data_IF_459391175237
#
_entry.id   IF_459391175237
#
_cell.length_a   1.000
_cell.length_b   1.000
_cell.length_c   1.000
_cell.angle_alpha   90.00
_cell.angle_beta   90.00
_cell.angle_gamma   90.00
#
_symmetry.space_group_name_H-M   'P 1'
#
loop_
_entity.id
_entity.type
_entity.pdbx_description
1 polymer ?
#
# COMPACT_ATOMS: atom_id res chain seq x y z
N UNK A 1 -83.49 6.60 -9.77
CA UNK A 1 -82.74 6.34 -10.98
C UNK A 1 -82.05 7.35 -10.93
N UNK A 2 -80.79 7.66 -10.78
CA UNK A 2 -79.31 8.50 -11.30
C UNK A 2 -79.68 10.14 -10.44
N UNK A 3 -78.37 10.22 -10.14
CA UNK A 3 -77.12 10.62 -10.53
C UNK A 3 -76.06 11.16 -9.08
N UNK A 4 -75.34 10.66 -8.59
CA UNK A 4 -73.54 11.02 -8.57
C UNK A 4 -73.45 13.05 -8.58
N UNK A 5 -72.56 13.29 -8.00
CA UNK A 5 -71.36 14.32 -8.44
C UNK A 5 -71.10 14.82 -6.44
N UNK A 6 -69.99 13.77 -6.23
CA UNK A 6 -68.44 14.53 -5.84
C UNK A 6 -68.29 15.94 -4.60
N UNK A 7 -67.10 15.82 -4.40
CA UNK A 7 -65.76 15.24 -3.80
C UNK A 7 -65.25 16.31 -2.75
N UNK A 8 -64.46 16.12 -1.84
CA UNK A 8 -63.28 15.92 -1.86
C UNK A 8 -62.78 15.38 -0.28
N UNK A 9 -62.62 14.76 -0.12
CA UNK A 9 -61.67 14.03 1.11
C UNK A 9 -59.90 14.52 1.36
N UNK A 10 -59.92 15.55 1.53
CA UNK A 10 -58.27 15.80 1.36
C UNK A 10 -57.28 14.39 2.33
N UNK A 11 -57.03 13.84 1.35
CA UNK A 11 -55.79 12.82 1.97
C UNK A 11 -53.95 13.58 2.43
N UNK A 12 -54.28 13.87 3.68
CA UNK A 12 -52.97 14.10 3.83
C UNK A 12 -51.80 13.28 4.14
N UNK A 13 -51.16 13.71 3.09
CA UNK A 13 -50.23 12.84 3.14
C UNK A 13 -49.08 12.96 3.77
N UNK A 14 -49.20 12.51 5.29
CA UNK A 14 -47.66 12.40 6.00
C UNK A 14 -45.95 12.02 5.03
N UNK A 15 -45.78 13.40 4.68
CA UNK A 15 -44.84 13.39 3.87
C UNK A 15 -43.45 13.18 5.42
N UNK A 16 -43.23 11.41 4.98
CA UNK A 16 -42.29 10.80 6.69
C UNK A 16 -40.85 11.66 5.60
N UNK A 17 -40.11 12.45 6.31
CA UNK A 17 -38.88 13.15 6.25
C UNK A 17 -37.86 11.66 6.26
N UNK A 18 -37.32 11.68 4.96
CA UNK A 18 -36.44 10.52 5.01
C UNK A 18 -34.97 10.45 4.98
N UNK A 19 -35.00 11.39 6.23
CA UNK A 19 -33.32 12.08 6.54
C UNK A 19 -32.75 10.80 6.45
N UNK A 20 -32.13 10.32 5.45
CA UNK A 20 -31.20 9.09 5.30
C UNK A 20 -29.77 9.20 6.24
N UNK A 21 -30.39 9.33 7.78
CA UNK A 21 -29.16 8.76 8.38
C UNK A 21 -28.65 7.22 8.08
N UNK A 22 -27.46 7.10 7.52
CA UNK A 22 -27.17 6.01 7.40
C UNK A 22 -26.86 5.14 8.80
N UNK A 23 -27.50 4.49 9.34
CA UNK A 23 -27.56 3.82 11.07
C UNK A 23 -26.72 3.31 11.18
N UNK A 24 -25.24 3.96 12.04
CA UNK A 24 -24.11 3.49 11.88
C UNK A 24 -24.14 2.36 13.02
N UNK A 25 -23.77 1.12 12.71
CA UNK A 25 -23.83 0.36 13.62
C UNK A 25 -22.74 0.56 15.38
N UNK A 26 -24.04 -0.30 16.74
CA UNK A 26 -23.64 0.01 17.65
C UNK A 26 -22.32 -0.09 17.90
N UNK A 27 -21.40 0.39 19.02
CA UNK A 27 -20.03 0.04 18.82
C UNK A 27 -19.43 -1.50 18.96
N UNK A 28 -20.30 -1.90 20.01
CA UNK A 28 -19.62 -3.55 20.16
C UNK A 28 -19.93 -4.44 18.95
N UNK A 29 -21.41 -4.47 18.12
CA UNK A 29 -21.75 -4.84 17.17
C UNK A 29 -20.87 -4.09 16.20
N UNK A 30 -20.53 -3.59 16.19
CA UNK A 30 -19.48 -3.05 15.04
C UNK A 30 -18.40 -3.77 14.65
N UNK A 31 -17.37 -3.82 16.48
CA UNK A 31 -16.65 -4.52 16.90
C UNK A 31 -16.27 -6.15 16.12
N UNK A 32 -17.61 -6.32 16.84
CA UNK A 32 -17.43 -7.97 16.70
C UNK A 32 -17.94 -8.26 14.84
N UNK A 33 -18.60 -7.78 14.62
CA UNK A 33 -18.62 -7.73 12.58
C UNK A 33 -17.26 -7.76 12.55
N UNK A 34 -15.90 -6.77 12.73
CA UNK A 34 -14.74 -6.28 12.07
C UNK A 34 -14.05 -7.56 12.79
N UNK A 35 -14.45 -8.39 14.03
CA UNK A 35 -13.24 -9.58 14.65
C UNK A 35 -13.46 -10.62 13.57
N UNK A 36 -14.72 -11.00 13.38
CA UNK A 36 -15.48 -11.93 12.94
C UNK A 36 -14.71 -11.76 11.47
N UNK A 37 -14.75 -10.66 10.79
CA UNK A 37 -14.00 -10.96 9.33
C UNK A 37 -12.83 -10.65 9.26
N UNK A 38 -12.13 -10.81 10.53
CA UNK A 38 -10.59 -10.35 10.33
C UNK A 38 -10.22 -11.92 10.65
N UNK A 39 -11.09 -12.86 12.04
CA UNK A 39 -10.86 -14.53 12.07
C UNK A 39 -11.10 -15.02 10.83
N UNK A 40 -12.03 -14.57 10.09
CA UNK A 40 -12.61 -15.44 9.31
C UNK A 40 -11.21 -15.65 7.99
N UNK A 41 -10.44 -14.38 7.82
CA UNK A 41 -9.36 -14.29 6.91
C UNK A 41 -8.43 -14.87 7.29
N UNK A 42 -8.21 -14.92 8.91
CA UNK A 42 -6.74 -15.46 8.67
C UNK A 42 -6.82 -17.02 8.92
N UNK A 43 -8.11 -17.83 8.71
CA UNK A 43 -8.43 -19.13 8.92
C UNK A 43 -7.43 -19.46 7.15
N UNK A 44 -8.14 -18.41 5.91
CA UNK A 44 -7.54 -18.93 4.94
C UNK A 44 -5.86 -18.46 4.96
N UNK A 45 -5.50 -19.26 4.44
CA UNK A 45 -3.73 -19.54 4.17
C UNK A 45 -3.64 -18.71 3.35
N UNK A 46 -4.13 -17.70 2.91
CA UNK A 46 -3.51 -16.55 2.07
C UNK A 46 -1.96 -16.20 2.43
N UNK A 47 -1.39 -16.46 1.61
CA UNK A 47 0.13 -15.91 2.35
C UNK A 47 0.80 -14.95 1.61
N UNK A 48 0.06 -14.10 1.00
CA UNK A 48 0.32 -12.68 0.53
C UNK A 48 0.51 -11.31 1.33
N UNK A 49 1.16 -10.34 1.28
CA UNK A 49 1.08 -9.09 2.08
C UNK A 49 -0.60 -8.61 2.11
N UNK A 50 -1.19 -8.21 1.18
CA UNK A 50 -2.04 -7.53 0.75
C UNK A 50 -3.11 -8.10 1.69
N UNK A 51 -3.49 -9.49 1.79
CA UNK A 51 -4.47 -10.19 2.76
C UNK A 51 -3.94 -9.43 4.53
N UNK A 52 -2.86 -9.66 4.64
CA UNK A 52 -2.64 -9.34 5.99
C UNK A 52 -2.56 -7.87 6.15
N UNK A 53 -2.84 -6.65 5.58
CA UNK A 53 -3.18 -5.63 5.52
C UNK A 53 -4.09 -5.25 5.84
N UNK A 54 -4.90 -6.20 4.90
CA UNK A 54 -6.77 -6.42 5.01
C UNK A 54 -7.51 -6.55 6.54
N UNK A 55 -6.36 -7.63 6.67
CA UNK A 55 -6.95 -8.10 8.41
C UNK A 55 -6.10 -6.97 9.18
N UNK A 56 -5.48 -6.64 9.19
CA UNK A 56 -4.70 -5.96 10.50
C UNK A 56 -5.52 -4.39 10.13
N UNK A 57 -5.96 -3.92 8.93
CA UNK A 57 -6.80 -2.91 8.53
C UNK A 57 -8.79 -3.06 9.61
N UNK A 58 -8.86 -4.28 9.74
CA UNK A 58 -10.39 -4.70 10.29
C UNK A 58 -10.31 -4.98 11.62
N UNK A 59 -9.12 -4.97 12.14
CA UNK A 59 -8.14 -4.88 13.72
C UNK A 59 -8.23 -3.59 14.36
N UNK A 60 -7.27 -2.98 13.62
CA UNK A 60 -7.64 -1.32 13.84
C UNK A 60 -8.72 -0.88 14.23
N UNK A 61 -9.60 -1.10 13.08
CA UNK A 61 -11.28 -0.92 13.13
C UNK A 61 -11.41 -0.88 14.24
N UNK A 62 -11.66 -2.38 14.56
CA UNK A 62 -12.18 -3.28 15.71
C UNK A 62 -11.75 -2.28 17.21
N UNK A 63 -10.12 -1.83 16.96
CA UNK A 63 -9.94 -1.13 18.48
C UNK A 63 -10.55 -0.07 18.58
N UNK A 64 -10.75 0.43 17.31
CA UNK A 64 -10.99 2.04 17.36
C UNK A 64 -12.70 2.55 17.53
N UNK A 65 -13.49 1.20 17.51
CA UNK A 65 -14.91 1.20 17.97
C UNK A 65 -14.50 1.49 19.47
N UNK A 66 -13.60 1.72 20.46
CA UNK A 66 -13.73 1.60 21.69
C UNK A 66 -14.46 0.72 22.67
N UNK A 67 -14.93 -0.54 21.72
CA UNK A 67 -15.60 -1.31 22.63
C UNK A 67 -14.54 -2.67 23.51
N UNK A 68 -14.81 -2.99 24.15
CA UNK A 68 -14.08 -4.29 25.28
C UNK A 68 -13.46 -5.26 24.20
N UNK A 69 -12.31 -5.59 24.08
CA UNK A 69 -11.35 -6.91 22.87
C UNK A 69 -11.25 -7.63 23.97
N UNK A 70 -11.63 -9.20 22.94
CA UNK A 70 -10.72 -10.23 23.35
C UNK A 70 -9.48 -10.17 24.42
N UNK A 71 -8.97 -11.25 25.30
CA UNK A 71 -7.86 -11.34 25.94
C UNK A 71 -6.68 -11.51 24.77
N UNK A 72 -7.09 -12.14 23.64
CA UNK A 72 -5.45 -12.43 22.83
C UNK A 72 -5.66 -11.27 21.41
N UNK A 73 -6.21 -10.29 21.64
CA UNK A 73 -7.06 -9.41 20.64
C UNK A 73 -5.58 -8.85 20.44
N UNK A 74 -4.76 -8.37 21.04
CA UNK A 74 -3.36 -7.23 20.50
C UNK A 74 -2.40 -8.29 20.01
N UNK A 75 -2.69 -10.04 20.68
CA UNK A 75 -1.75 -10.85 20.01
C UNK A 75 -2.07 -10.67 18.16
N UNK A 76 -2.98 -11.39 17.80
CA UNK A 76 -3.34 -11.44 16.72
C UNK A 76 -3.13 -9.98 16.26
N UNK A 77 -3.48 -9.02 16.24
CA UNK A 77 -3.12 -7.51 16.21
C UNK A 77 -1.85 -7.73 15.66
N UNK A 78 -1.12 -7.77 16.68
CA UNK A 78 0.67 -7.69 16.55
C UNK A 78 1.05 -9.32 15.33
N UNK A 79 0.27 -9.92 15.45
CA UNK A 79 0.99 -10.59 14.20
C UNK A 79 0.50 -10.26 13.04
N UNK A 80 -0.65 -9.72 12.86
CA UNK A 80 -1.11 -9.37 11.52
C UNK A 80 -0.01 -8.25 11.14
N UNK A 81 -0.43 -7.03 12.00
CA UNK A 81 0.83 -6.25 11.57
C UNK A 81 2.02 -6.59 11.27
N UNK A 82 2.43 -7.15 11.85
CA UNK A 82 3.88 -7.43 11.41
C UNK A 82 3.84 -8.21 10.34
N UNK A 83 2.98 -9.26 9.12
CA UNK A 83 3.12 -9.99 7.91
C UNK A 83 2.49 -8.55 6.76
N UNK A 84 1.52 -7.81 7.77
CA UNK A 84 1.39 -6.64 6.69
C UNK A 84 2.81 -5.53 6.57
N UNK A 85 3.48 -5.55 7.18
CA UNK A 85 4.84 -4.58 7.44
C UNK A 85 4.53 -3.62 8.23
N UNK A 86 3.47 -3.32 8.97
CA UNK A 86 2.84 -2.79 9.59
C UNK A 86 3.90 -2.56 11.16
N UNK A 87 5.25 -2.22 10.78
CA UNK A 87 6.23 -2.30 12.32
C UNK A 87 5.87 -1.43 13.13
N UNK A 88 5.47 -0.71 13.24
CA UNK A 88 4.93 0.59 14.49
C UNK A 88 3.57 -0.25 15.34
N UNK A 89 2.64 -0.66 14.45
CA UNK A 89 1.78 -1.41 14.43
C UNK A 89 1.92 -2.69 15.61
N UNK A 90 3.01 -3.64 15.04
CA UNK A 90 3.28 -4.59 15.02
C UNK A 90 4.05 -4.47 16.59
N UNK A 91 4.83 -3.64 16.81
CA UNK A 91 5.67 -3.57 17.84
C UNK A 91 4.61 -2.82 19.57
N UNK A 92 3.66 -1.82 19.08
CA UNK A 92 2.72 -1.83 20.13
C UNK A 92 1.70 -2.85 20.68
N UNK A 93 1.04 -3.47 19.81
CA UNK A 93 0.34 -4.51 19.92
C UNK A 93 0.77 -5.53 20.43
N UNK A 94 2.35 -6.33 20.13
CA UNK A 94 2.91 -7.19 20.79
C UNK A 94 3.65 -6.90 21.99
N UNK A 95 3.82 -5.34 22.65
CA UNK A 95 4.11 -5.22 23.27
C UNK A 95 2.93 -5.49 24.38
N UNK A 96 1.68 -4.80 24.01
CA UNK A 96 1.15 -4.22 24.95
C UNK A 96 0.31 -5.82 25.44
N UNK A 97 0.04 -6.97 24.34
CA UNK A 97 0.26 -8.65 24.54
C UNK A 97 0.86 -8.86 25.60
N UNK A 98 1.88 -8.61 25.68
CA UNK A 98 3.69 -9.45 26.60
C UNK A 98 3.51 -8.69 27.98
N UNK A 99 2.94 -6.97 28.25
CA UNK A 99 2.63 -6.58 29.50
C UNK A 99 1.34 -7.15 30.19
N UNK A 100 0.45 -7.69 29.24
CA UNK A 100 -1.13 -7.91 30.10
C UNK A 100 -0.79 -9.07 30.69
N UNK A 101 -0.31 -10.04 29.47
CA UNK A 101 -1.07 -11.37 29.81
C UNK A 101 0.75 -12.55 30.27
N UNK A 102 2.03 -11.14 30.78
CA UNK A 102 2.95 -12.15 31.06
C UNK A 102 3.40 -13.03 30.57
N UNK A 103 4.32 -13.91 31.43
CA UNK A 103 5.08 -14.88 30.81
C UNK A 103 3.92 -16.71 31.06
N UNK A 104 2.70 -16.00 31.56
CA UNK A 104 1.50 -17.40 31.55
C UNK A 104 0.89 -17.26 30.21
N UNK A 105 0.88 -16.25 29.35
CA UNK A 105 0.38 -15.77 28.43
C UNK A 105 0.08 -17.38 27.58
N UNK A 106 -0.97 -17.75 26.85
CA UNK A 106 -1.08 -18.62 25.50
C UNK A 106 -0.06 -18.55 24.51
N UNK A 107 -0.12 -17.38 24.03
CA UNK A 107 1.03 -17.08 22.81
C UNK A 107 2.37 -16.21 23.30
N UNK A 108 2.62 -16.70 24.70
CA UNK A 108 3.76 -16.06 25.30
C UNK A 108 5.25 -16.15 24.10
N UNK A 109 5.70 -17.15 23.84
CA UNK A 109 6.78 -17.62 23.06
C UNK A 109 6.35 -16.78 21.95
N UNK A 110 5.98 -17.42 21.11
CA UNK A 110 5.15 -17.07 19.66
C UNK A 110 5.63 -15.22 19.87
N UNK A 111 4.71 -14.20 20.38
CA UNK A 111 4.74 -12.93 20.87
C UNK A 111 6.00 -12.48 21.05
N UNK A 112 6.81 -12.80 21.72
CA UNK A 112 7.88 -12.19 21.98
C UNK A 112 8.91 -12.50 20.85
N UNK A 113 8.69 -13.58 19.94
CA UNK A 113 9.62 -14.44 18.92
C UNK A 113 9.29 -12.99 17.70
N UNK A 114 7.96 -12.75 17.84
CA UNK A 114 7.21 -11.85 16.63
C UNK A 114 7.73 -10.67 17.21
N UNK A 115 7.99 -9.88 18.47
CA UNK A 115 7.92 -8.92 19.17
C UNK A 115 9.91 -8.64 18.54
N UNK A 116 10.88 -9.20 18.48
CA UNK A 116 12.13 -9.37 18.66
C UNK A 116 12.55 -9.41 17.04
N UNK A 117 11.72 -9.99 16.14
CA UNK A 117 11.38 -10.04 14.73
C UNK A 117 11.08 -8.58 14.17
N UNK A 118 9.96 -7.69 14.92
CA UNK A 118 9.75 -6.31 14.63
C UNK A 118 10.68 -5.52 15.42
N UNK A 119 10.98 -5.45 15.69
CA UNK A 119 12.72 -4.55 16.42
C UNK A 119 13.38 -4.74 15.55
N UNK A 120 14.18 -5.92 14.97
CA UNK A 120 15.02 -6.22 13.73
C UNK A 120 14.66 -5.32 12.63
N UNK A 121 13.57 -5.79 12.51
CA UNK A 121 12.73 -4.73 11.13
C UNK A 121 12.58 -3.29 11.40
N UNK A 122 12.02 -3.00 12.64
CA UNK A 122 12.45 -1.35 12.81
C UNK A 122 13.55 -0.82 12.24
N UNK A 123 15.01 -1.54 13.24
CA UNK A 123 16.01 -1.56 13.20
C UNK A 123 16.51 -1.10 11.73
N UNK A 124 16.43 -2.00 10.98
CA UNK A 124 16.53 -1.89 8.85
C UNK A 124 15.66 -0.85 8.75
N UNK A 125 14.33 -0.36 9.05
CA UNK A 125 14.02 0.95 8.19
C UNK A 125 14.30 2.54 9.24
N UNK A 126 14.69 1.84 10.22
CA UNK A 126 15.48 3.59 10.98
C UNK A 126 17.01 3.79 9.75
N UNK A 127 17.74 2.23 9.57
CA UNK A 127 18.95 2.95 9.05
C UNK A 127 18.48 3.13 6.82
N UNK A 128 17.89 2.83 6.94
CA UNK A 128 17.57 3.72 5.51
C UNK A 128 16.44 5.14 5.76
N UNK A 129 15.75 5.05 6.59
CA UNK A 129 15.28 6.40 7.28
C UNK A 129 16.82 7.11 7.02
N UNK A 130 17.58 6.39 7.89
CA UNK A 130 19.11 7.95 8.11
C UNK A 130 19.52 7.87 6.84
N UNK A 131 19.28 7.14 6.08
CA UNK A 131 20.11 7.40 3.81
C UNK A 131 19.35 8.48 3.48
N UNK A 132 17.73 8.55 3.34
CA UNK A 132 17.20 9.68 3.09
C UNK A 132 17.53 10.92 3.28
N UNK A 133 18.68 11.26 3.87
CA UNK A 133 19.45 12.95 4.05
C UNK A 133 17.90 13.61 4.32
N UNK A 134 17.87 14.84 3.97
CA UNK A 134 16.76 15.81 4.04
C UNK A 134 15.98 16.21 2.70
N UNK A 135 15.86 15.12 1.91
CA UNK A 135 15.18 14.99 0.89
C UNK A 135 14.01 14.14 0.56
N UNK A 136 14.08 12.77 0.79
CA UNK A 136 13.24 11.89 1.09
C UNK A 136 12.52 11.65 2.49
N UNK A 137 11.35 11.35 2.54
CA UNK A 137 10.65 10.23 4.15
C UNK A 137 9.99 9.39 3.41
N UNK A 138 9.53 8.82 4.79
CA UNK A 138 8.42 7.69 4.62
C UNK A 138 7.12 8.52 4.11
N UNK A 139 6.27 7.82 2.97
CA UNK A 139 5.14 8.98 3.49
C UNK A 139 4.34 7.71 4.01
N UNK A 140 3.63 8.19 5.00
CA UNK A 140 2.70 7.44 5.39
C UNK A 140 1.53 7.21 5.18
N UNK A 141 0.93 6.42 5.52
CA UNK A 141 -1.27 6.23 5.24
C UNK A 141 -1.60 6.85 5.87
N UNK A 142 -3.23 7.30 5.93
CA UNK A 142 -4.32 7.64 6.88
C UNK A 142 -3.74 7.42 8.33
N UNK A 143 -2.98 6.45 8.83
CA UNK A 143 -2.65 5.92 10.18
C UNK A 143 -1.08 6.22 10.21
N UNK A 144 -0.07 6.68 9.67
CA UNK A 144 1.03 6.56 10.17
C UNK A 144 2.10 5.54 9.82
N UNK A 145 1.31 4.21 9.53
CA UNK A 145 2.12 3.70 8.56
C UNK A 145 2.57 3.65 7.18
N UNK A 146 3.88 2.73 7.19
CA UNK A 146 4.52 2.88 5.66
C UNK A 146 4.10 1.57 5.14
N UNK A 147 3.04 1.50 4.22
CA UNK A 147 3.41 0.75 3.20
C UNK A 147 4.00 0.41 2.10
N UNK A 148 5.34 1.06 2.35
CA UNK A 148 6.21 1.13 0.79
C UNK A 148 5.93 2.07 -0.23
N UNK A 149 5.84 3.68 0.42
CA UNK A 149 5.66 4.55 -0.48
C UNK A 149 6.94 5.81 0.38
N UNK A 150 7.66 6.54 -0.65
CA UNK A 150 8.62 7.31 -0.17
C UNK A 150 8.30 8.76 -0.49
N UNK A 151 7.86 9.93 0.14
CA UNK A 151 8.00 11.21 -0.37
C UNK A 151 9.29 11.81 -0.58
N UNK A 152 9.59 12.51 -1.85
CA UNK A 152 10.28 13.58 -1.82
C UNK A 152 9.91 14.69 -1.66
N UNK A 153 10.67 15.61 -0.66
CA UNK A 153 10.09 16.64 -0.09
C UNK A 153 10.58 17.77 -1.07
N UNK A 154 10.89 17.96 -2.15
CA UNK A 154 12.03 18.33 -3.05
C UNK A 154 10.63 18.70 -4.08
N UNK A 155 10.25 17.70 -4.47
CA UNK A 155 9.49 17.61 -5.97
C UNK A 155 7.88 17.29 -5.63
N UNK A 156 7.61 16.98 -4.11
CA UNK A 156 6.32 16.89 -3.87
C UNK A 156 5.99 15.18 -4.20
N UNK A 157 6.40 14.74 -4.81
CA UNK A 157 6.57 13.23 -5.73
C UNK A 157 6.09 12.28 -4.58
N UNK A 158 5.32 11.52 -4.61
CA UNK A 158 5.35 10.05 -4.16
C UNK A 158 5.69 8.95 -4.49
N UNK A 159 6.57 7.77 -4.12
CA UNK A 159 6.90 7.49 -5.02
C UNK A 159 6.85 5.62 -4.63
N UNK A 160 6.83 4.63 -5.25
CA UNK A 160 6.89 3.34 -4.44
C UNK A 160 8.47 3.12 -4.18
N UNK A 161 8.48 2.55 -2.87
CA UNK A 161 9.62 2.49 -2.70
C UNK A 161 10.23 1.62 -2.88
N UNK A 162 9.70 0.37 -4.01
CA UNK A 162 10.33 -0.69 -4.64
C UNK A 162 10.22 -0.08 -6.32
N UNK A 163 11.15 -0.56 -7.11
CA UNK A 163 11.26 -1.32 -8.28
C UNK A 163 9.97 -2.41 -8.81
N UNK A 164 9.17 -2.88 -7.82
CA UNK A 164 7.92 -3.49 -8.51
C UNK A 164 7.35 -3.04 -6.55
N UNK A 165 5.26 -3.35 -6.88
CA UNK A 165 5.20 -3.05 -5.30
C UNK A 165 5.48 -4.49 -4.81
N UNK A 166 5.31 -5.70 -4.91
CA UNK A 166 5.46 -7.38 -4.95
C UNK A 166 6.76 -7.52 -3.73
N UNK A 167 7.88 -6.62 -4.40
CA UNK A 167 9.12 -6.84 -3.63
C UNK A 167 9.06 -5.81 -2.31
N UNK A 168 8.37 -5.24 -2.10
CA UNK A 168 8.66 -4.39 -0.70
C UNK A 168 7.47 -5.37 0.26
N UNK A 169 9.05 -5.64 1.17
CA UNK A 169 8.36 -6.62 2.67
C UNK A 169 7.53 -5.84 3.81
N UNK A 170 7.61 -4.24 3.66
CA UNK A 170 7.18 -3.87 4.76
C UNK A 170 8.79 -3.04 5.43
N UNK A 171 9.89 -3.61 5.40
CA UNK A 171 10.78 -2.81 5.77
C UNK A 171 12.16 -2.57 5.17
N UNK A 172 12.06 -3.46 3.78
CA UNK A 172 12.66 -3.61 2.69
C UNK A 172 12.37 -3.70 1.25
N UNK A 173 12.92 -3.73 0.42
CA UNK A 173 13.08 -4.20 -1.12
C UNK A 173 13.86 -5.94 -1.35
N UNK A 174 12.83 -6.87 -1.10
CA UNK A 174 13.49 -8.02 -1.22
C UNK A 174 13.10 -9.33 -2.85
N UNK A 175 13.40 -10.32 -3.01
CA UNK A 175 12.63 -10.67 -4.14
C UNK A 175 13.12 -10.58 -5.61
N UNK A 176 12.91 -10.75 -6.86
CA UNK A 176 13.62 -10.63 -8.00
C UNK A 176 12.58 -9.76 -8.68
N UNK A 177 11.44 -9.40 -7.68
CA UNK A 177 11.00 -8.57 -8.82
C UNK A 177 9.77 -9.23 -9.30
N UNK A 178 8.87 -7.89 -10.32
CA UNK A 178 7.62 -8.57 -11.29
C UNK A 178 8.31 -7.62 -12.36
N UNK A 179 8.58 -8.27 -13.82
CA UNK A 179 8.94 -7.41 -14.98
C UNK A 179 7.52 -7.54 -15.74
N UNK A 180 7.34 -6.47 -16.32
CA UNK A 180 5.43 -6.07 -16.89
C UNK A 180 6.38 -5.40 -18.35
N UNK A 181 5.88 -5.75 -19.18
CA UNK A 181 5.22 -4.81 -20.68
C UNK A 181 5.03 -3.17 -20.29
N UNK A 182 5.59 -2.66 -21.10
CA UNK A 182 5.18 -1.21 -20.72
C UNK A 182 3.41 -1.25 -21.01
N UNK A 183 2.66 -1.39 -21.66
CA UNK A 183 1.37 -1.80 -21.89
C UNK A 183 0.66 -2.57 -20.39
N UNK A 184 1.41 -3.10 -19.93
CA UNK A 184 0.91 -4.17 -18.51
C UNK A 184 1.20 -2.89 -17.18
N UNK A 185 2.82 -2.40 -17.57
CA UNK A 185 3.03 -1.34 -16.46
C UNK A 185 1.91 -0.35 -16.30
N UNK A 186 1.65 -0.14 -17.39
CA UNK A 186 0.70 1.33 -17.48
C UNK A 186 -1.04 0.76 -17.13
N UNK A 187 -1.12 -0.43 -17.71
CA UNK A 187 -2.54 -1.31 -17.09
C UNK A 187 -2.29 -1.08 -15.53
N UNK A 188 -1.39 -1.32 -14.78
CA UNK A 188 -1.87 -2.35 -13.60
C UNK A 188 -1.50 -0.68 -12.78
N UNK A 189 -0.89 0.85 -13.27
CA UNK A 189 -0.92 1.96 -12.57
C UNK A 189 -2.50 2.02 -12.49
N UNK A 190 -2.86 1.91 -13.78
CA UNK A 190 -4.54 1.97 -13.71
C UNK A 190 -5.22 1.35 -12.65
N UNK A 191 -4.73 0.48 -12.76
CA UNK A 191 -5.47 -0.69 -11.76
C UNK A 191 -5.18 -0.08 -10.03
N UNK A 192 -4.03 0.30 -9.91
CA UNK A 192 -3.78 0.64 -8.88
C UNK A 192 -4.56 2.07 -8.19
N UNK A 193 -4.44 2.83 -9.55
CA UNK A 193 -5.30 4.43 -9.29
C UNK A 193 -6.58 4.04 -8.74
N UNK A 194 -7.29 3.28 -9.21
CA UNK A 194 -8.70 2.50 -9.24
C UNK A 194 -9.03 2.09 -7.80
N UNK A 195 -8.04 1.22 -7.38
CA UNK A 195 -8.17 0.44 -5.98
C UNK A 195 -7.51 1.40 -5.17
N UNK A 196 -6.66 3.14 -5.49
CA UNK A 196 -6.14 3.35 -4.24
C UNK A 196 -6.96 4.94 -3.91
N UNK A 197 -7.84 5.27 -5.39
CA UNK A 197 -8.16 6.31 -5.30
C UNK A 197 -6.59 7.52 -5.91
N UNK A 198 -5.79 7.48 -5.99
CA UNK A 198 -4.59 7.42 -5.98
C UNK A 198 -4.42 7.82 -7.06
N UNK A 199 -3.52 8.98 -7.98
CA UNK A 199 -3.54 9.02 -9.25
C UNK A 199 -1.58 8.68 -9.72
N UNK A 200 -1.46 7.24 -9.85
CA UNK A 200 -0.53 6.22 -10.04
C UNK A 200 -0.14 6.67 -11.07
N UNK A 201 1.01 6.38 -12.01
CA UNK A 201 1.25 6.54 -13.08
C UNK A 201 3.36 6.28 -13.12
N UNK A 202 3.51 5.81 -14.46
CA UNK A 202 5.16 5.32 -14.84
C UNK A 202 5.52 6.87 -14.64
N UNK A 203 6.98 6.94 -14.18
CA UNK A 203 7.73 8.17 -14.06
C UNK A 203 7.96 8.91 -15.38
N UNK A 204 8.46 10.27 -15.50
CA UNK A 204 9.50 10.47 -16.40
C UNK A 204 10.69 10.48 -16.38
N UNK A 205 12.07 10.37 -17.48
CA UNK A 205 12.93 10.29 -17.18
C UNK A 205 13.56 11.45 -15.91
N UNK A 206 13.28 12.69 -15.94
CA UNK A 206 13.52 13.52 -15.08
C UNK A 206 13.39 13.30 -13.75
N UNK A 207 11.86 13.24 -14.09
CA UNK A 207 11.59 12.21 -12.00
C UNK A 207 12.51 11.24 -11.60
N UNK A 208 12.80 10.59 -12.35
CA UNK A 208 13.38 9.20 -12.39
C UNK A 208 15.17 9.22 -12.10
N UNK A 209 15.59 10.66 -13.24
CA UNK A 209 16.59 10.96 -12.85
C UNK A 209 17.07 11.43 -11.22
N UNK A 210 16.06 12.46 -11.11
CA UNK A 210 16.32 13.37 -9.61
C UNK A 210 16.31 12.27 -8.55
N UNK A 211 15.40 11.39 -8.47
CA UNK A 211 15.28 10.18 -7.19
C UNK A 211 16.00 9.50 -7.17
N UNK A 212 17.21 8.95 -8.25
CA UNK A 212 17.76 7.83 -8.15
C UNK A 212 19.05 8.32 -7.89
N UNK A 213 19.51 9.30 -7.66
CA UNK A 213 20.97 10.09 -7.46
C UNK A 213 20.24 10.03 -5.93
N UNK A 214 19.34 10.05 -4.85
CA UNK A 214 19.14 10.24 -3.58
C UNK A 214 18.49 8.84 -2.93
N UNK A 215 18.30 7.83 -3.52
CA UNK A 215 17.65 6.49 -3.44
C UNK A 215 19.14 5.89 -2.60
N UNK A 216 18.47 5.33 -1.23
CA UNK A 216 19.08 4.52 -0.65
C UNK A 216 19.56 2.95 -1.10
N UNK A 217 20.41 2.39 -1.56
CA UNK A 217 20.81 0.98 -1.89
C UNK A 217 19.86 0.22 -1.83
N UNK A 218 19.47 -0.44 -0.43
CA UNK A 218 18.61 -1.20 -0.11
C UNK A 218 16.88 -0.87 -0.94
N UNK A 219 16.54 0.27 -1.08
CA UNK A 219 15.46 0.68 -2.12
C UNK A 219 16.10 0.41 -3.60
N UNK A 220 16.89 0.33 -4.11
CA UNK A 220 17.27 -0.25 -5.09
C UNK A 220 17.69 -1.55 -5.12
N UNK A 221 18.22 -2.29 -4.07
CA UNK A 221 18.55 -3.28 -4.07
C UNK A 221 17.95 -5.01 -4.18
N UNK A 222 16.68 -4.81 -4.54
CA UNK A 222 15.82 -5.86 -4.63
C UNK A 222 16.39 -6.00 -6.81
N UNK A 223 17.06 -5.32 -7.30
CA UNK A 223 17.72 -5.29 -8.48
C UNK A 223 18.80 -4.22 -9.17
N UNK A 224 20.11 -4.35 -8.50
CA UNK A 224 20.88 -3.05 -8.67
C UNK A 224 21.13 -3.29 -10.92
N UNK A 225 21.19 -2.43 -11.73
CA UNK A 225 21.07 -2.25 -12.63
C UNK A 225 19.63 -2.56 -13.50
N UNK A 226 18.45 -2.71 -12.52
CA UNK A 226 17.08 -2.86 -13.51
C UNK A 226 16.82 -1.84 -14.34
N UNK A 227 16.33 -2.34 -15.43
CA UNK A 227 15.55 -1.11 -16.74
C UNK A 227 13.99 -0.98 -15.32
N UNK A 228 14.14 0.57 -15.60
CA UNK A 228 12.80 0.82 -15.09
C UNK A 228 12.09 1.77 -16.33
N UNK A 229 10.90 1.38 -16.60
CA UNK A 229 9.95 1.79 -17.07
C UNK A 229 9.20 3.44 -17.56
N UNK A 230 9.38 4.06 -17.73
CA UNK A 230 9.37 5.46 -18.19
C UNK A 230 7.80 5.65 -18.90
N UNK A 231 7.13 7.17 -19.17
CA UNK A 231 6.15 7.15 -19.57
C UNK A 231 6.80 8.26 -21.07
N UNK A 232 7.89 8.49 -21.14
CA UNK A 232 8.97 8.32 -22.12
C UNK A 232 8.57 8.15 -24.13
N UNK A 233 7.59 8.65 -24.26
CA UNK A 233 8.03 7.96 -25.98
C UNK A 233 8.49 8.56 -27.08
N UNK A 234 8.83 7.22 -27.96
CA UNK A 234 10.13 7.81 -28.50
C UNK A 234 9.27 7.35 -29.86
N UNK A 235 8.98 8.69 -30.78
CA UNK A 235 8.20 8.76 -32.19
C UNK A 235 9.60 8.21 -33.04
N UNK A 236 9.31 7.13 -34.34
CA UNK A 236 10.40 7.24 -34.95
C UNK A 236 9.50 6.83 -36.41
N UNK A 237 10.30 7.44 -37.44
CA UNK A 237 9.53 6.99 -38.85
C UNK A 237 9.48 5.69 -39.41
N UNK A 238 8.63 4.65 -39.21
CA UNK A 238 8.92 3.38 -39.94
C UNK A 238 7.74 3.22 -40.14
N UNK A 239 7.43 2.43 -41.97
CA UNK A 239 6.29 2.33 -41.88
C UNK A 239 5.34 0.91 -41.48
N UNK A 240 4.38 1.14 -40.77
CA UNK A 240 3.38 0.39 -39.98
C UNK A 240 4.03 0.70 -38.37
N UNK A 241 2.80 1.18 -37.65
CA UNK A 241 2.41 1.76 -36.53
C UNK A 241 3.52 1.21 -35.18
N UNK A 242 4.69 0.98 -35.17
CA UNK A 242 5.09 0.54 -34.26
C UNK A 242 5.92 1.28 -33.32
N UNK A 243 5.49 2.23 -32.20
CA UNK A 243 5.93 3.04 -31.13
C UNK A 243 6.96 2.35 -30.02
N UNK A 244 8.06 2.95 -29.96
CA UNK A 244 8.67 2.52 -28.93
C UNK A 244 8.66 3.09 -27.89
N UNK A 245 9.33 2.11 -26.61
CA UNK A 245 9.22 3.10 -25.39
C UNK A 245 10.66 3.24 -24.51
N UNK A 246 11.29 3.71 -23.91
CA UNK A 246 12.29 4.14 -23.33
C UNK A 246 12.30 3.32 -21.36
N UNK A 247 12.86 2.40 -21.29
CA UNK A 247 13.52 2.09 -20.02
C UNK A 247 14.77 2.71 -19.83
N UNK A 248 15.06 2.63 -18.13
CA UNK A 248 16.57 3.03 -17.71
C UNK A 248 17.08 2.02 -16.62
N UNK A 249 18.38 2.22 -16.84
CA UNK A 249 18.92 1.49 -15.33
C UNK A 249 18.97 2.34 -14.39
N UNK A 250 18.67 2.00 -12.88
CA UNK A 250 18.81 2.84 -11.90
C UNK A 250 20.50 2.13 -11.38
N UNK A 251 20.78 3.21 -10.48
CA UNK A 251 21.82 2.76 -9.54
C UNK A 251 22.13 3.66 -8.45
N UNK A 252 22.53 3.17 -7.58
CA UNK A 252 23.55 4.34 -6.64
C UNK A 252 24.00 5.63 -6.89
N UNK A 253 24.66 5.89 -8.15
CA UNK A 253 25.67 6.64 -9.01
C UNK A 253 24.39 7.45 -9.95
N UNK A 254 22.86 7.18 -9.73
CA UNK A 254 22.09 7.63 -10.68
C UNK A 254 21.45 6.63 -11.52
N UNK A 255 20.64 7.35 -12.55
CA UNK A 255 20.25 6.75 -13.75
C UNK A 255 21.13 6.61 -15.09
N UNK A 256 22.02 5.30 -14.71
CA UNK A 256 23.27 5.32 -16.23
C UNK A 256 22.18 5.12 -17.56
N UNK A 257 22.19 6.31 -18.45
CA UNK A 257 22.43 5.98 -20.10
C UNK A 257 24.18 5.74 -20.15
N UNK A 258 24.07 4.59 -20.09
CA UNK A 258 25.42 4.16 -21.48
C UNK A 258 25.28 5.34 -22.36
N UNK A 259 26.58 5.24 -22.45
CA UNK A 259 27.03 6.60 -23.11
C UNK A 259 26.45 6.14 -24.68
N UNK A 260 25.56 6.54 -25.05
CA UNK A 260 24.45 6.11 -26.33
C UNK A 260 23.37 5.45 -26.56
N UNK A 261 23.09 4.87 -25.32
CA UNK A 261 21.97 4.25 -25.20
C UNK A 261 21.15 4.26 -24.26
N UNK A 262 20.39 5.02 -24.84
CA UNK A 262 18.47 4.85 -24.29
C UNK A 262 18.13 3.82 -25.22
N UNK A 263 18.08 2.90 -25.17
CA UNK A 263 17.70 2.04 -25.80
C UNK A 263 16.30 2.10 -26.35
N UNK A 264 15.75 2.32 -27.29
CA UNK A 264 14.07 1.86 -28.08
C UNK A 264 13.67 0.76 -27.60
N UNK A 265 12.93 -0.17 -26.62
CA UNK A 265 12.98 -1.28 -26.46
C UNK A 265 11.59 -1.30 -27.51
N UNK A 266 11.22 -2.51 -27.33
CA UNK A 266 9.83 -3.14 -27.96
C UNK A 266 8.98 -3.25 -26.78
N UNK A 267 7.83 -2.00 -26.58
CA UNK A 267 6.98 -1.86 -25.77
C UNK A 267 6.74 -3.56 -25.05
N UNK A 268 6.43 -4.57 -25.97
CA UNK A 268 6.31 -5.81 -25.62
C UNK A 268 7.26 -6.29 -24.69
N UNK A 269 8.35 -5.98 -24.80
CA UNK A 269 9.66 -6.49 -23.66
C UNK A 269 9.08 -6.25 -21.93
N UNK A 270 9.21 -7.44 -21.14
CA UNK A 270 9.29 -7.27 -19.58
C UNK A 270 11.03 -6.27 -19.20
N UNK A 271 10.10 -5.41 -18.19
CA UNK A 271 11.39 -4.73 -17.24
C UNK A 271 10.25 -4.26 -16.65
N UNK A 272 11.26 -3.59 -15.13
CA UNK A 272 10.92 -3.47 -13.99
C UNK A 272 10.18 -2.16 -14.27
N UNK A 273 9.09 -1.53 -12.91
CA UNK A 273 8.40 -0.80 -13.32
C UNK A 273 8.09 0.11 -11.62
N UNK A 274 8.75 0.98 -11.46
CA UNK A 274 8.22 2.16 -10.32
C UNK A 274 7.53 3.36 -10.71
N UNK A 275 5.94 2.86 -10.13
CA UNK A 275 5.35 3.95 -9.70
C UNK A 275 5.20 5.43 -9.01
N UNK A 276 4.80 6.54 -9.20
CA UNK A 276 4.70 8.07 -8.57
C UNK A 276 3.57 8.46 -9.00
N UNK A 277 3.04 9.50 -8.11
CA UNK A 277 2.16 10.00 -7.76
C UNK A 277 2.39 11.36 -7.35
N UNK A 278 1.36 12.37 -7.66
CA UNK A 278 1.08 13.17 -6.61
C UNK A 278 0.58 13.18 -5.54
N UNK A 279 0.86 13.85 -4.42
CA UNK A 279 -0.09 14.07 -2.97
C UNK A 279 -1.26 13.73 -3.57
#
# INVERSE_FOLDING_TARGET
MRSKILNLSVWAVLAIPTTGVQAQLPPQLEADRLLQKAAAAMEKKRGDRQHYIDITYDLENARETGAPMPTNFSYHLGIAALRAGAIRTSLEALGDYLKEQGTKAKYYKEALSAYSTAETRAQALKSITRSFGNRLEWHSDYRGEFFGEIKDRVTGLIWQACSSRDNWTGWECSGPGTTKSWPESVAEADRLSNRTGKRWRLPTKGELEALATHLPEQLIAGNPGAWIWTNEKREYWVGRNDYYMKAYVVSEYGVKFNQQSSDSFDRDSEWYFRFVRSE
#
